data_IF_596546266342
#
_entry.id   IF_596546266342
#
_cell.length_a   1.000
_cell.length_b   1.000
_cell.length_c   1.000
_cell.angle_alpha   90.00
_cell.angle_beta   90.00
_cell.angle_gamma   90.00
#
_symmetry.space_group_name_H-M   'P 1'
#
loop_
_entity.id
_entity.type
_entity.pdbx_description
1 polymer ?
#
# COMPACT_ATOMS: atom_id res chain seq x y z
N UNK A 1 -20.86 -12.29 13.00
CA UNK A 1 -20.46 -10.99 12.73
C UNK A 1 -19.81 -11.05 11.29
N UNK A 2 -20.27 -10.63 10.17
CA UNK A 2 -19.15 -10.36 8.51
C UNK A 2 -18.37 -9.49 8.80
N UNK A 3 -16.96 -9.63 9.13
CA UNK A 3 -16.36 -8.53 9.26
C UNK A 3 -15.58 -8.30 7.38
N UNK A 4 -16.09 -6.96 7.18
CA UNK A 4 -15.41 -6.96 5.77
C UNK A 4 -14.70 -5.83 6.44
N UNK A 5 -13.40 -6.28 6.26
CA UNK A 5 -12.61 -4.90 6.36
C UNK A 5 -12.10 -5.13 5.09
N UNK A 6 -12.55 -3.99 4.15
CA UNK A 6 -12.79 -3.83 2.92
C UNK A 6 -10.62 -2.96 2.87
N UNK A 7 -10.09 -3.67 2.28
CA UNK A 7 -8.30 -3.59 2.25
C UNK A 7 -8.19 -3.48 0.67
N UNK A 8 -7.86 -2.04 0.27
CA UNK A 8 -7.78 -1.81 -1.43
C UNK A 8 -6.67 -3.21 -1.92
N UNK A 9 -5.36 -3.47 -1.39
CA UNK A 9 -5.00 -4.54 -1.58
C UNK A 9 -4.60 -5.93 -0.59
N UNK A 10 -5.63 -6.54 -0.82
CA UNK A 10 -5.25 -7.91 0.35
C UNK A 10 -3.92 -8.78 0.24
N UNK A 11 -3.41 -8.35 -0.84
CA UNK A 11 -1.99 -9.29 -0.28
C UNK A 11 -1.21 -8.71 -1.65
N UNK A 12 -0.42 -8.09 -1.00
CA UNK A 12 0.98 -7.82 -2.01
C UNK A 12 2.41 -8.11 -0.95
N UNK A 13 3.57 -8.07 -2.27
CA UNK A 13 4.78 -8.11 -1.68
C UNK A 13 5.65 -7.01 -0.93
N UNK A 14 5.75 -6.85 0.22
CA UNK A 14 6.59 -6.02 1.16
C UNK A 14 8.43 -6.28 1.49
N UNK A 15 8.80 -4.91 1.26
CA UNK A 15 10.22 -5.31 2.29
C UNK A 15 10.69 -3.92 3.34
N UNK A 16 10.46 -4.68 4.33
CA UNK A 16 11.09 -3.47 5.26
C UNK A 16 12.38 -3.71 5.75
N UNK A 17 12.96 -2.26 5.58
CA UNK A 17 14.21 -1.85 6.11
C UNK A 17 14.93 -1.21 7.04
N UNK A 18 15.39 -1.57 7.75
CA UNK A 18 16.04 -1.20 8.89
C UNK A 18 17.46 -0.95 8.74
N UNK A 19 18.37 -0.38 10.14
CA UNK A 19 19.91 -0.16 9.98
C UNK A 19 20.35 -1.14 9.49
N UNK A 20 19.61 -1.87 10.45
CA UNK A 20 20.81 -3.46 10.23
C UNK A 20 19.76 -5.20 10.02
N UNK A 21 19.32 -4.39 8.96
CA UNK A 21 17.80 -5.89 8.58
C UNK A 21 17.46 -5.46 7.17
N UNK A 22 16.94 -6.15 6.33
CA UNK A 22 15.90 -6.28 5.37
C UNK A 22 15.42 -7.81 5.90
N UNK A 23 13.80 -7.41 5.95
CA UNK A 23 12.77 -8.64 5.82
C UNK A 23 11.23 -8.65 4.82
N UNK A 24 11.72 -9.51 3.77
CA UNK A 24 10.59 -9.71 2.85
C UNK A 24 9.53 -10.20 3.72
N UNK A 25 8.13 -9.33 3.64
CA UNK A 25 7.04 -10.12 4.28
C UNK A 25 5.89 -10.05 3.20
N UNK A 26 4.56 -10.69 3.57
CA UNK A 26 3.45 -10.18 3.14
C UNK A 26 2.76 -8.91 3.30
N UNK A 27 1.92 -8.33 2.84
CA UNK A 27 1.49 -7.16 3.29
C UNK A 27 -0.20 -6.80 2.91
N UNK A 28 -0.78 -6.25 3.78
CA UNK A 28 -2.14 -5.56 3.51
C UNK A 28 -1.77 -4.27 3.35
N UNK A 29 -2.61 -3.29 2.25
CA UNK A 29 -2.63 -1.97 1.87
C UNK A 29 -4.20 -1.11 1.90
N UNK A 30 -4.63 -0.34 2.56
CA UNK A 30 -6.11 0.15 2.62
C UNK A 30 -5.66 1.51 2.33
N UNK A 31 -7.00 2.66 1.36
CA UNK A 31 -6.92 3.46 1.60
C UNK A 31 -8.45 3.84 1.61
N UNK A 32 -8.96 4.33 2.80
CA UNK A 32 -10.31 4.29 3.25
C UNK A 32 -10.72 6.05 4.00
N UNK A 33 -11.59 5.89 4.76
CA UNK A 33 -12.13 7.16 5.05
C UNK A 33 -13.21 6.75 5.66
N UNK A 34 -13.84 7.53 6.66
CA UNK A 34 -14.81 7.41 7.68
C UNK A 34 -16.12 7.55 7.05
N UNK A 35 -17.42 6.58 7.32
CA UNK A 35 -18.51 6.69 6.58
C UNK A 35 -19.26 8.01 6.96
N UNK A 36 -19.13 8.49 8.09
CA UNK A 36 -19.97 9.57 8.57
C UNK A 36 -18.73 10.40 8.60
N UNK A 37 -18.92 12.01 8.35
CA UNK A 37 -18.38 12.91 8.98
C UNK A 37 -16.84 12.81 8.54
N UNK A 38 -16.29 12.72 7.39
CA UNK A 38 -14.96 12.43 7.04
C UNK A 38 -14.15 13.66 7.28
N UNK A 39 -13.15 13.41 7.97
CA UNK A 39 -11.79 14.61 8.20
C UNK A 39 -10.72 14.52 7.43
N UNK A 40 -10.89 12.85 7.39
CA UNK A 40 -9.19 12.63 6.48
C UNK A 40 -9.21 11.30 5.51
N UNK A 41 -7.97 10.80 4.66
CA UNK A 41 -8.10 9.67 4.39
C UNK A 41 -7.10 8.59 5.14
N UNK A 42 -7.38 8.01 5.33
CA UNK A 42 -6.47 7.06 5.84
C UNK A 42 -6.06 6.03 5.10
N UNK A 43 -4.43 5.97 4.90
CA UNK A 43 -3.52 5.61 4.24
C UNK A 43 -2.98 4.38 5.35
N UNK A 44 -3.15 3.13 5.09
CA UNK A 44 -3.08 2.15 6.10
C UNK A 44 -2.00 0.92 5.66
N UNK A 45 -1.20 0.46 6.37
CA UNK A 45 -0.77 -1.00 5.80
C UNK A 45 -0.33 -1.99 7.03
N UNK A 46 0.08 -3.37 7.05
CA UNK A 46 0.56 -4.16 7.71
C UNK A 46 1.18 -5.27 7.39
N UNK A 47 2.34 -5.10 8.01
CA UNK A 47 3.14 -5.97 7.59
C UNK A 47 2.82 -7.70 8.26
N UNK A 48 2.59 -8.97 7.26
CA UNK A 48 2.62 -10.31 7.99
C UNK A 48 3.82 -10.72 8.00
N UNK A 49 4.05 -9.93 9.31
CA UNK A 49 5.79 -10.81 9.90
C UNK A 49 5.46 -11.52 10.99
N UNK A 50 5.37 -12.75 10.49
CA UNK A 50 5.14 -14.04 11.03
C UNK A 50 5.81 -14.40 11.88
N UNK A 51 6.92 -14.08 12.52
CA UNK A 51 7.83 -13.34 13.89
C UNK A 51 8.18 -12.00 13.76
N UNK A 52 7.78 -11.19 15.39
CA UNK A 52 7.97 -10.11 15.68
C UNK A 52 9.42 -9.87 15.72
N UNK A 53 10.34 -10.28 15.21
CA UNK A 53 11.69 -10.87 15.36
C UNK A 53 12.41 -8.80 15.55
N UNK A 54 11.73 -7.91 14.37
CA UNK A 54 12.33 -6.73 13.53
C UNK A 54 11.42 -5.57 13.85
N UNK A 55 9.55 -5.88 14.16
CA UNK A 55 8.88 -5.36 13.56
C UNK A 55 8.00 -5.75 14.83
N UNK A 56 7.17 -5.08 15.35
CA UNK A 56 6.05 -5.55 16.10
C UNK A 56 4.64 -5.89 14.93
N UNK A 57 4.20 -6.87 15.16
CA UNK A 57 2.83 -6.52 14.57
C UNK A 57 1.45 -5.99 14.68
N UNK A 58 1.94 -4.79 13.63
CA UNK A 58 1.11 -3.34 13.82
C UNK A 58 0.32 -2.82 12.61
N UNK A 59 -0.90 -2.41 12.20
CA UNK A 59 -0.76 -1.68 11.28
C UNK A 59 -0.98 0.08 11.14
N UNK A 60 0.42 0.23 10.65
CA UNK A 60 0.44 1.37 10.15
C UNK A 60 -0.59 2.43 9.64
N UNK A 61 -1.12 3.58 10.02
CA UNK A 61 -1.92 4.56 9.54
C UNK A 61 -1.59 5.90 9.59
N UNK A 62 -1.19 6.62 8.22
CA UNK A 62 -1.39 7.67 7.60
C UNK A 62 -2.37 8.41 7.65
N UNK A 63 -3.24 9.80 8.26
CA UNK A 63 -3.67 10.34 7.41
C UNK A 63 -3.38 11.64 6.87
N UNK A 64 -3.86 11.55 5.64
CA UNK A 64 -4.05 12.32 4.81
C UNK A 64 -4.94 13.53 4.79
N UNK A 65 -5.04 14.60 4.48
CA UNK A 65 -5.84 15.64 3.41
C UNK A 65 -6.32 15.24 2.11
N UNK A 66 -7.49 15.15 2.13
CA UNK A 66 -8.39 15.09 0.72
C UNK A 66 -6.92 15.65 -0.53
N UNK A 67 -5.84 16.66 -0.54
CA UNK A 67 -4.84 17.29 -1.38
C UNK A 67 -4.01 16.46 -1.58
N UNK A 68 -3.38 16.06 -0.33
CA UNK A 68 -2.22 14.91 -0.20
C UNK A 68 -2.50 13.44 -1.14
N UNK A 69 -3.87 13.29 -0.61
CA UNK A 69 -4.63 11.60 -1.02
C UNK A 69 -4.59 11.48 -2.56
N UNK A 70 -4.79 13.09 -2.95
CA UNK A 70 -4.36 12.52 -4.49
C UNK A 70 -3.82 13.02 -5.62
N UNK A 71 -2.44 13.89 -4.42
CA UNK A 71 -0.86 14.02 -5.06
C UNK A 71 -0.85 12.00 -4.68
N UNK A 72 -0.71 11.77 -4.06
CA UNK A 72 -0.42 10.43 -4.00
C UNK A 72 -0.50 9.42 -5.01
N UNK A 73 -1.95 9.55 -4.77
CA UNK A 73 -2.55 9.02 -6.39
C UNK A 73 -2.22 9.39 -7.59
N UNK A 74 -2.09 10.64 -8.01
CA UNK A 74 -1.58 10.95 -8.91
C UNK A 74 0.01 10.51 -9.62
N UNK A 75 0.78 10.12 -8.67
CA UNK A 75 2.13 9.75 -8.25
C UNK A 75 1.60 8.17 -8.63
N UNK A 76 0.77 7.41 -8.24
CA UNK A 76 0.83 6.18 -8.22
C UNK A 76 0.65 5.93 -9.79
N UNK A 77 -0.47 6.77 -10.40
CA UNK A 77 -0.94 6.50 -11.76
C UNK A 77 0.53 6.90 -12.64
N UNK A 78 0.92 8.60 -12.39
CA UNK A 78 2.53 8.25 -12.97
C UNK A 78 3.25 6.60 -13.08
N UNK A 79 3.45 6.65 -12.21
CA UNK A 79 4.50 5.23 -11.97
C UNK A 79 4.12 4.17 -12.42
N UNK A 80 2.48 4.10 -12.84
CA UNK A 80 2.34 2.33 -13.28
C UNK A 80 2.13 3.00 -15.03
N UNK A 81 2.06 3.74 -15.16
CA UNK A 81 2.23 3.99 -16.85
C UNK A 81 3.78 4.03 -17.26
N UNK A 82 4.31 4.36 -16.25
CA UNK A 82 5.93 3.94 -16.92
C UNK A 82 6.59 2.60 -17.07
N UNK A 83 5.93 2.15 -15.87
CA UNK A 83 6.02 0.35 -15.37
C UNK A 83 5.18 -0.23 -16.67
N UNK A 84 3.99 -0.19 -17.37
CA UNK A 84 3.55 -0.41 -18.84
C UNK A 84 3.89 -0.31 -19.62
N UNK A 85 4.45 1.04 -20.30
CA UNK A 85 5.45 1.56 -21.12
C UNK A 85 6.45 0.84 -21.05
N UNK A 86 7.32 0.26 -19.84
CA UNK A 86 8.62 -0.68 -19.27
C UNK A 86 8.67 -1.67 -20.16
N UNK A 87 7.35 -2.47 -20.00
CA UNK A 87 6.53 -3.82 -20.27
C UNK A 87 6.47 -3.92 -21.49
N UNK A 88 5.83 -3.26 -22.02
CA UNK A 88 4.71 -3.40 -23.00
C UNK A 88 5.42 -3.05 -24.77
N UNK A 89 6.54 -3.35 -24.73
CA UNK A 89 7.76 -2.30 -26.00
C UNK A 89 8.07 -4.53 -26.61
N UNK A 90 7.76 -5.41 -26.13
CA UNK A 90 7.78 -6.75 -26.49
C UNK A 90 7.10 -7.11 -27.35
N UNK A 91 5.64 -6.69 -27.69
CA UNK A 91 4.56 -7.43 -28.09
C UNK A 91 4.09 -6.98 -29.87
N UNK A 92 4.68 -6.14 -30.19
CA UNK A 92 4.56 -5.28 -31.92
C UNK A 92 5.79 -5.51 -32.77
N UNK A 93 6.43 -6.68 -32.50
CA UNK A 93 7.30 -7.17 -33.80
C UNK A 93 7.47 -8.29 -33.94
N UNK A 94 6.16 -9.71 -34.48
CA UNK A 94 6.64 -10.59 -35.52
C UNK A 94 5.45 -10.78 -36.46
#
# INVERSE_FOLDING_TARGET
MKVNAYTTLDLVDAVAKGHDFEMEAFAVVNATADKKNPDCVQLQFELDNMTEEHLPAHMETIQLTPAQAREIATDLEKHAKRVEEATGDDEETA
#
